data_IF_391867627394
#
_entry.id   IF_391867627394
#
_cell.length_a   1.000
_cell.length_b   1.000
_cell.length_c   1.000
_cell.angle_alpha   90.00
_cell.angle_beta   90.00
_cell.angle_gamma   90.00
#
_symmetry.space_group_name_H-M   'P 1'
#
loop_
_entity.id
_entity.type
_entity.pdbx_description
1 polymer ?
#
# COMPACT_ATOMS: atom_id res chain seq x y z
N UNK A 1 -9.92 3.03 9.85
CA UNK A 1 -10.75 3.22 9.08
C UNK A 1 -12.06 4.58 9.76
N UNK A 2 -12.76 4.33 10.29
CA UNK A 2 -13.76 5.47 11.31
C UNK A 2 -12.96 6.72 10.97
N UNK A 3 -12.04 6.58 11.31
CA UNK A 3 -11.03 7.94 11.50
C UNK A 3 -11.28 8.76 9.79
N UNK A 4 -10.94 8.28 8.91
CA UNK A 4 -10.70 8.52 7.63
C UNK A 4 -11.89 9.00 7.25
N UNK A 5 -13.29 8.28 7.62
CA UNK A 5 -14.83 8.25 7.10
C UNK A 5 -14.95 9.96 7.58
N UNK A 6 -14.08 10.21 9.18
CA UNK A 6 -14.89 11.37 9.45
C UNK A 6 -14.03 12.48 8.46
N UNK A 7 -12.65 12.08 8.28
CA UNK A 7 -12.12 13.24 7.29
C UNK A 7 -12.94 13.09 5.69
N UNK A 8 -13.06 11.91 5.49
CA UNK A 8 -14.03 11.91 3.70
C UNK A 8 -14.97 12.93 3.92
N UNK A 9 -15.77 12.56 4.94
CA UNK A 9 -17.07 13.75 5.11
C UNK A 9 -16.70 15.55 5.56
N UNK A 10 -15.69 15.34 5.87
CA UNK A 10 -15.34 16.96 6.06
C UNK A 10 -14.60 17.69 5.23
N UNK A 11 -13.59 16.86 4.81
CA UNK A 11 -13.24 17.38 4.04
C UNK A 11 -12.60 16.81 2.17
N UNK A 12 -12.03 17.52 1.37
CA UNK A 12 -11.53 16.76 -0.02
C UNK A 12 -10.15 16.17 0.50
N UNK A 13 -10.15 14.79 0.99
CA UNK A 13 -9.14 14.33 1.08
C UNK A 13 -8.12 14.15 -0.33
N UNK A 14 -6.84 14.33 0.22
CA UNK A 14 -5.77 13.88 -1.20
C UNK A 14 -5.90 12.43 -1.83
N UNK A 15 -5.70 12.48 -3.39
CA UNK A 15 -6.32 11.79 -4.07
C UNK A 15 -5.49 10.27 -3.51
N UNK A 16 -4.28 9.90 -3.02
CA UNK A 16 -3.73 9.13 -2.85
C UNK A 16 -4.03 8.52 -1.51
N UNK A 17 -4.45 9.46 -0.20
CA UNK A 17 -5.61 9.52 0.91
C UNK A 17 -6.70 8.47 0.62
N UNK A 18 -7.38 8.92 -0.27
CA UNK A 18 -8.59 8.08 -0.62
C UNK A 18 -7.96 7.19 -1.53
N UNK A 19 -7.60 6.72 -2.14
CA UNK A 19 -7.00 5.48 -2.99
C UNK A 19 -6.53 4.26 -2.02
N UNK A 20 -5.50 5.03 -1.04
CA UNK A 20 -5.32 4.13 0.08
C UNK A 20 -6.79 3.59 1.33
N UNK A 21 -7.10 4.71 1.43
CA UNK A 21 -8.47 4.04 2.18
C UNK A 21 -9.30 3.07 1.83
N UNK A 22 -9.23 3.26 0.66
CA UNK A 22 -10.48 1.98 -0.38
C UNK A 22 -9.97 0.92 -1.08
N UNK A 23 -8.59 1.33 -0.99
CA UNK A 23 -7.99 -0.80 -1.07
C UNK A 23 -7.96 -1.49 0.42
N UNK A 24 -7.70 -0.20 1.52
CA UNK A 24 -7.51 -0.91 2.63
C UNK A 24 -9.10 -1.45 2.94
N UNK A 25 -10.14 -1.13 2.84
CA UNK A 25 -11.71 -1.53 3.13
C UNK A 25 -11.75 -2.70 2.56
N UNK A 26 -11.02 -3.18 1.26
CA UNK A 26 -11.68 -4.36 0.07
C UNK A 26 -10.38 -5.10 0.75
N UNK A 27 -9.02 -4.90 1.09
CA UNK A 27 -8.36 -5.68 1.60
C UNK A 27 -8.88 -6.61 2.78
N UNK A 28 -9.36 -5.82 3.88
CA UNK A 28 -9.57 -5.71 4.93
C UNK A 28 -10.92 -6.84 5.08
N UNK A 29 -11.78 -6.98 3.97
CA UNK A 29 -13.03 -7.85 3.74
C UNK A 29 -13.00 -8.62 2.93
N UNK A 30 -11.74 -8.87 2.05
CA UNK A 30 -11.13 -10.14 1.51
C UNK A 30 -10.62 -11.08 2.80
N UNK A 31 -9.65 -10.47 3.69
CA UNK A 31 -9.19 -11.22 4.51
C UNK A 31 -10.00 -11.87 6.00
N UNK A 32 -10.89 -10.84 6.28
CA UNK A 32 -11.75 -11.66 7.22
C UNK A 32 -12.63 -12.75 6.44
N UNK A 33 -12.98 -12.52 5.05
CA UNK A 33 -13.76 -13.45 3.99
C UNK A 33 -13.00 -15.01 4.13
N UNK A 34 -11.21 -15.00 3.77
CA UNK A 34 -10.80 -16.20 3.80
C UNK A 34 -10.34 -16.70 5.38
N UNK A 35 -10.16 -15.87 6.42
CA UNK A 35 -10.37 -16.86 7.33
C UNK A 35 -11.47 -16.62 8.07
N UNK A 36 -13.02 -16.66 7.68
CA UNK A 36 -14.14 -17.13 7.68
C UNK A 36 -13.68 -18.66 6.95
N UNK A 37 -13.65 -18.89 5.63
CA UNK A 37 -13.56 -20.01 5.01
C UNK A 37 -12.29 -20.45 5.46
N UNK A 38 -11.56 -20.52 6.25
CA UNK A 38 -10.44 -21.50 6.59
C UNK A 38 -10.83 -22.01 8.17
N UNK A 39 -11.83 -21.15 8.91
CA UNK A 39 -11.92 -21.74 10.05
C UNK A 39 -13.25 -23.13 10.03
N UNK A 40 -14.26 -22.34 8.67
CA UNK A 40 -15.30 -23.59 8.52
C UNK A 40 -14.58 -24.68 7.91
N UNK A 41 -13.59 -24.63 7.20
CA UNK A 41 -12.89 -26.01 6.55
C UNK A 41 -12.54 -26.61 7.74
N UNK A 42 -11.50 -26.01 8.55
CA UNK A 42 -10.68 -26.88 9.69
C UNK A 42 -12.02 -27.53 10.81
N UNK A 43 -13.20 -26.92 11.15
CA UNK A 43 -14.77 -27.37 11.45
C UNK A 43 -14.99 -28.47 10.71
N UNK A 44 -15.02 -28.28 9.48
CA UNK A 44 -15.72 -29.55 8.81
C UNK A 44 -14.20 -30.51 8.77
N UNK A 45 -13.30 -30.50 8.86
CA UNK A 45 -11.90 -31.48 8.93
C UNK A 45 -11.94 -31.65 10.26
N UNK A 46 -12.14 -31.06 11.34
CA UNK A 46 -12.55 -31.59 12.81
C UNK A 46 -14.22 -32.58 13.04
N UNK A 47 -15.09 -32.11 12.32
CA UNK A 47 -16.58 -32.84 12.83
C UNK A 47 -16.26 -34.44 12.32
N UNK A 48 -15.73 -34.61 11.42
CA UNK A 48 -15.63 -35.73 10.77
C UNK A 48 -16.79 -36.87 10.29
N UNK A 49 -17.92 -35.87 10.13
CA UNK A 49 -19.28 -35.73 9.78
C UNK A 49 -19.39 -36.44 7.62
N UNK A 50 -19.37 -37.25 7.87
CA UNK A 50 -18.90 -38.25 6.32
C UNK A 50 -20.98 -38.46 5.88
N UNK A 51 -21.31 -38.38 7.11
CA UNK A 51 -22.87 -38.66 6.82
C UNK A 51 -23.66 -37.53 5.96
N UNK A 52 -23.82 -37.49 5.04
CA UNK A 52 -24.71 -36.84 4.26
C UNK A 52 -26.02 -36.66 4.31
N UNK A 53 -27.21 -36.67 5.53
CA UNK A 53 -28.57 -36.76 5.74
C UNK A 53 -29.03 -35.49 4.36
N UNK A 54 -30.26 -36.75 3.58
CA UNK A 54 -30.73 -35.46 2.47
C UNK A 54 -31.65 -34.48 3.09
N UNK A 55 -31.72 -33.99 4.49
CA UNK A 55 -32.08 -32.78 4.87
C UNK A 55 -30.90 -31.47 4.40
N UNK A 56 -29.90 -32.36 4.54
CA UNK A 56 -28.52 -31.29 5.05
C UNK A 56 -28.55 -30.36 3.86
N UNK A 57 -28.95 -31.58 2.44
CA UNK A 57 -28.69 -30.92 1.29
C UNK A 57 -29.24 -29.11 0.71
N UNK A 58 -30.12 -29.24 1.22
CA UNK A 58 -30.73 -27.85 1.01
C UNK A 58 -30.06 -26.83 1.73
N UNK A 59 -29.80 -26.60 3.14
CA UNK A 59 -29.09 -25.92 4.05
C UNK A 59 -27.56 -25.74 3.04
N UNK A 60 -27.14 -26.88 2.96
CA UNK A 60 -25.56 -26.38 2.11
C UNK A 60 -25.49 -25.78 0.88
N UNK A 61 -26.58 -26.38 -0.04
CA UNK A 61 -27.22 -25.48 -0.97
C UNK A 61 -27.04 -23.76 -1.18
N UNK A 62 -27.49 -23.37 0.00
CA UNK A 62 -28.16 -22.26 0.59
C UNK A 62 -26.40 -21.31 0.67
N UNK A 63 -26.27 -21.99 1.67
CA UNK A 63 -24.83 -21.43 2.33
C UNK A 63 -23.84 -21.52 1.09
N UNK A 64 -23.67 -22.43 -0.01
CA UNK A 64 -22.67 -22.21 -0.94
C UNK A 64 -22.99 -20.58 -2.25
N UNK A 65 -24.45 -21.18 -2.83
CA UNK A 65 -25.00 -19.40 -3.10
C UNK A 65 -24.63 -18.25 -2.23
N UNK A 66 -24.73 -18.08 -0.72
CA UNK A 66 -24.58 -17.26 -0.35
C UNK A 66 -22.55 -16.73 0.02
N UNK A 67 -22.10 -17.48 -0.22
CA UNK A 67 -20.46 -17.75 -0.12
C UNK A 67 -20.12 -16.85 -1.75
N UNK A 68 -21.11 -17.67 -2.43
CA UNK A 68 -20.30 -17.19 -4.10
C UNK A 68 -21.15 -15.74 -4.02
N UNK A 69 -22.06 -15.23 -3.74
CA UNK A 69 -22.67 -14.14 -3.77
C UNK A 69 -21.66 -12.92 -2.46
N UNK A 70 -21.11 -13.45 -1.33
CA UNK A 70 -20.26 -13.16 -1.13
C UNK A 70 -18.89 -12.29 -2.03
N UNK A 71 -18.05 -13.61 -2.04
CA UNK A 71 -17.26 -13.78 -3.10
C UNK A 71 -16.95 -12.39 -4.45
N UNK A 72 -18.38 -12.61 -5.13
CA UNK A 72 -18.68 -11.61 -6.01
C UNK A 72 -19.05 -10.08 -5.42
N UNK A 73 -18.58 -9.84 -4.62
CA UNK A 73 -18.96 -8.64 -3.53
C UNK A 73 -17.86 -8.21 -3.50
N UNK A 74 -17.01 -9.30 -3.30
CA UNK A 74 -15.86 -8.52 -2.80
C UNK A 74 -15.18 -7.88 -4.36
N UNK A 75 -15.59 -9.21 -5.07
CA UNK A 75 -14.29 -9.23 -6.64
C UNK A 75 -14.69 -7.60 -7.20
N UNK A 76 -16.24 -7.51 -7.15
CA UNK A 76 -16.82 -6.23 -7.61
C UNK A 76 -16.35 -4.77 -6.61
N UNK A 77 -16.23 -5.09 -5.71
CA UNK A 77 -15.83 -4.45 -4.74
C UNK A 77 -13.63 -3.89 -5.36
N UNK A 78 -12.82 -5.11 -5.48
CA UNK A 78 -12.09 -4.76 -6.16
C UNK A 78 -11.57 -3.95 -7.83
N UNK A 79 -12.27 -4.55 -8.30
CA UNK A 79 -13.01 -4.10 -9.47
C UNK A 79 -13.27 -2.47 -9.68
N UNK A 80 -13.93 -2.04 -8.74
CA UNK A 80 -14.35 -0.33 -8.15
C UNK A 80 -13.13 -0.06 -7.92
N UNK A 81 -12.32 -0.69 -6.57
CA UNK A 81 -11.08 0.12 -6.27
C UNK A 81 -9.95 0.20 -7.14
N UNK A 82 -9.70 -0.42 -7.68
CA UNK A 82 -8.66 -1.02 -9.03
C UNK A 82 -9.26 0.45 -10.01
N UNK A 83 -9.57 0.21 -10.24
CA UNK A 83 -10.73 1.32 -12.00
C UNK A 83 -10.32 2.71 -11.31
N UNK A 84 -11.08 2.66 -10.64
CA UNK A 84 -10.89 4.42 -9.71
C UNK A 84 -9.84 4.61 -8.70
N UNK A 85 -9.22 3.72 -8.24
CA UNK A 85 -7.59 4.26 -8.17
C UNK A 85 -7.12 4.68 -9.24
N UNK A 86 -6.69 3.96 -9.94
CA UNK A 86 -5.82 4.25 -11.20
C UNK A 86 -6.38 5.72 -12.01
N UNK A 87 -7.79 5.49 -12.36
CA UNK A 87 -8.73 6.68 -12.96
C UNK A 87 -8.17 7.85 -12.20
N UNK A 88 -8.41 7.81 -10.97
CA UNK A 88 -8.48 9.49 -10.42
C UNK A 88 -6.53 9.91 -9.94
N UNK A 89 -5.94 8.82 -9.87
CA UNK A 89 -4.49 8.64 -10.18
C UNK A 89 -4.40 9.53 -11.44
N UNK A 90 -4.17 9.26 -12.58
CA UNK A 90 -3.83 9.56 -13.68
C UNK A 90 -4.87 10.74 -14.06
N UNK A 91 -6.21 11.34 -13.97
CA UNK A 91 -6.79 12.21 -13.73
C UNK A 91 -6.45 13.07 -13.33
N UNK A 92 -5.52 13.17 -11.74
CA UNK A 92 -4.86 14.06 -11.17
C UNK A 92 -3.84 14.74 -12.21
N UNK A 93 -3.36 14.00 -12.65
CA UNK A 93 -2.13 14.45 -13.59
C UNK A 93 -2.15 15.20 -15.00
N UNK A 94 -3.68 15.13 -15.07
CA UNK A 94 -4.26 15.67 -16.50
C UNK A 94 -4.14 17.15 -16.33
N UNK A 95 -3.16 18.14 -16.76
CA UNK A 95 -3.32 19.40 -16.81
C UNK A 95 -3.56 20.26 -18.16
N UNK A 96 -4.74 20.90 -18.09
CA UNK A 96 -4.56 21.33 -19.64
C UNK A 96 -6.02 21.53 -20.46
N UNK A 97 -5.87 21.65 -21.43
CA UNK A 97 -7.01 21.51 -21.97
C UNK A 97 -7.38 20.18 -23.16
N UNK A 98 -6.09 19.51 -23.46
CA UNK A 98 -6.23 18.45 -24.03
C UNK A 98 -6.11 17.28 -23.05
N UNK A 99 -6.72 16.14 -23.42
CA UNK A 99 -6.70 14.87 -22.63
C UNK A 99 -5.41 14.15 -22.97
N UNK A 100 -4.56 13.57 -22.49
CA UNK A 100 -3.07 13.42 -22.76
C UNK A 100 -3.69 11.57 -22.59
N UNK A 101 -3.15 10.49 -23.64
CA UNK A 101 -3.14 9.01 -23.32
C UNK A 101 -3.00 8.79 -21.98
N UNK A 102 -3.66 8.15 -21.27
CA UNK A 102 -3.60 7.61 -19.73
C UNK A 102 -1.95 6.50 -19.99
N UNK A 103 -1.33 6.26 -20.49
CA UNK A 103 -0.42 5.31 -20.64
C UNK A 103 1.07 6.13 -20.92
N UNK A 104 0.80 7.16 -21.21
CA UNK A 104 1.41 8.54 -21.42
C UNK A 104 1.48 8.70 -19.78
N UNK A 105 0.66 9.19 -19.43
CA UNK A 105 0.63 9.21 -17.64
C UNK A 105 1.25 8.57 -17.17
N UNK A 106 0.82 7.92 -16.98
CA UNK A 106 1.33 6.35 -16.10
C UNK A 106 2.45 6.09 -16.23
N UNK A 107 3.22 6.59 -17.16
CA UNK A 107 4.88 6.05 -17.48
C UNK A 107 5.89 7.70 -17.16
N UNK A 108 5.07 9.07 -17.05
CA UNK A 108 5.68 9.84 -16.93
C UNK A 108 5.73 9.66 -15.29
N UNK A 109 4.34 9.41 -14.62
CA UNK A 109 4.59 9.12 -13.00
C UNK A 109 5.05 8.03 -12.22
N UNK A 110 5.22 6.79 -13.16
CA UNK A 110 5.93 5.98 -12.80
C UNK A 110 5.24 4.72 -12.21
N UNK A 111 3.88 5.22 -12.80
CA UNK A 111 3.12 3.67 -12.56
C UNK A 111 2.64 2.90 -13.19
N UNK A 112 3.01 1.54 -12.77
CA UNK A 112 3.24 0.60 -13.86
C UNK A 112 2.06 0.22 -14.78
N UNK A 113 2.82 0.19 -16.26
CA UNK A 113 1.41 0.42 -17.08
C UNK A 113 0.64 -1.27 -16.83
N UNK A 114 1.05 -2.17 -16.26
CA UNK A 114 0.33 -3.06 -16.44
C UNK A 114 -1.38 -2.83 -15.36
N UNK A 115 -1.26 -1.62 -14.79
CA UNK A 115 -2.76 -1.58 -13.70
C UNK A 115 -3.24 -0.79 -15.14
N UNK A 116 -3.30 0.44 -16.06
CA UNK A 116 -3.89 0.81 -16.73
C UNK A 116 -4.47 -0.14 -18.05
N UNK A 117 -3.21 -1.08 -18.05
CA UNK A 117 -3.98 -2.42 -19.08
C UNK A 117 -5.19 -3.32 -18.48
N UNK A 118 -5.03 -3.40 -17.22
CA UNK A 118 -6.24 -3.95 -16.31
C UNK A 118 -7.29 -2.50 -16.33
N UNK A 119 -7.49 -1.88 -16.14
CA UNK A 119 -8.18 -0.54 -15.87
C UNK A 119 -9.08 -0.38 -17.64
N UNK A 120 -7.86 -0.73 -18.66
CA UNK A 120 -8.66 -0.44 -19.97
C UNK A 120 -9.46 -2.05 -20.01
N UNK A 121 -9.20 -3.49 -20.05
CA UNK A 121 -9.68 -4.07 -19.74
C UNK A 121 -10.93 -3.84 -18.54
N UNK A 122 -11.37 -4.12 -17.53
CA UNK A 122 -11.98 -3.62 -16.67
C UNK A 122 -13.42 -2.49 -17.19
N UNK A 123 -12.92 -1.24 -18.14
CA UNK A 123 -13.92 -0.29 -18.63
C UNK A 123 -14.38 -0.44 -19.72
N UNK A 124 -14.31 -2.04 -20.35
CA UNK A 124 -14.56 -2.96 -21.50
C UNK A 124 -15.91 -3.90 -20.84
N UNK A 125 -15.45 -4.45 -19.78
CA UNK A 125 -16.68 -5.19 -18.78
C UNK A 125 -16.14 -6.12 -18.70
N UNK A 126 -14.76 -6.32 -19.71
CA UNK A 126 -13.92 -7.59 -19.18
C UNK A 126 -13.14 -7.41 -17.64
N UNK A 127 -13.88 -8.59 -17.07
CA UNK A 127 -13.70 -8.66 -15.30
C UNK A 127 -12.31 -9.91 -15.59
N UNK A 128 -11.36 -9.77 -15.24
CA UNK A 128 -10.22 -10.49 -14.93
C UNK A 128 -10.46 -11.24 -13.58
N UNK A 129 -9.82 -12.48 -13.45
CA UNK A 129 -9.78 -13.41 -12.10
C UNK A 129 -9.49 -12.58 -10.95
N UNK A 130 -9.85 -13.06 -10.01
CA UNK A 130 -10.02 -12.12 -8.47
C UNK A 130 -8.49 -12.19 -7.98
N UNK A 131 -7.50 -13.28 -8.22
CA UNK A 131 -6.34 -13.36 -8.13
C UNK A 131 -5.75 -11.92 -8.66
N UNK A 132 -5.44 -11.82 -9.90
CA UNK A 132 -4.95 -10.67 -10.97
C UNK A 132 -5.93 -9.73 -10.16
N UNK A 133 -7.02 -9.08 -10.01
CA UNK A 133 -7.45 -7.94 -9.37
C UNK A 133 -6.84 -7.77 -7.81
N UNK A 134 -6.61 -8.67 -7.25
CA UNK A 134 -6.04 -8.49 -5.82
C UNK A 134 -4.49 -8.16 -5.84
N UNK A 135 -4.01 -8.48 -6.63
CA UNK A 135 -2.18 -8.34 -7.28
C UNK A 135 -2.21 -6.87 -7.84
N UNK A 136 -3.39 -6.91 -8.36
CA UNK A 136 -3.18 -5.16 -9.39
C UNK A 136 -3.83 -4.15 -7.78
N UNK A 137 -4.63 -4.16 -6.76
CA UNK A 137 -4.67 -3.44 -5.64
C UNK A 137 -3.57 -3.41 -4.71
N UNK A 138 -2.44 -4.95 -4.40
CA UNK A 138 -1.45 -4.71 -4.09
C UNK A 138 -0.50 -3.85 -4.97
N UNK A 139 -0.28 -4.24 -6.24
CA UNK A 139 0.60 -2.77 -6.79
C UNK A 139 0.45 -1.84 -7.25
N UNK A 140 -1.16 -1.10 -7.25
CA UNK A 140 -1.63 0.16 -6.72
C UNK A 140 -1.04 0.69 -5.41
N UNK A 141 -1.26 -0.37 -4.37
CA UNK A 141 -1.40 0.14 -2.79
C UNK A 141 0.41 0.46 -2.84
N UNK A 142 1.10 -0.37 -3.21
CA UNK A 142 2.81 -0.26 -3.14
C UNK A 142 3.19 1.35 -3.80
N UNK A 143 2.35 1.35 -4.91
CA UNK A 143 2.83 3.04 -6.15
C UNK A 143 2.60 3.80 -4.31
N UNK A 144 1.49 4.13 -4.65
CA UNK A 144 0.64 5.27 -3.77
C UNK A 144 1.96 5.37 -2.54
N UNK A 145 1.89 4.15 -1.81
CA UNK A 145 3.11 4.11 -0.73
C UNK A 145 4.40 4.84 -0.75
N UNK A 146 5.17 4.55 -1.53
CA UNK A 146 6.31 4.50 -2.64
C UNK A 146 6.75 5.92 -3.07
N UNK A 147 5.02 6.84 -3.68
CA UNK A 147 5.41 8.06 -3.96
C UNK A 147 4.47 8.97 -3.27
N UNK A 148 3.82 8.78 -1.81
CA UNK A 148 3.22 9.98 -1.55
C UNK A 148 3.46 9.73 0.08
N UNK A 149 3.42 8.31 0.45
CA UNK A 149 3.55 7.99 1.74
C UNK A 149 4.80 8.62 2.10
N UNK A 150 6.05 7.94 1.31
CA UNK A 150 7.57 8.11 1.85
C UNK A 150 7.80 9.35 0.95
N UNK A 151 7.32 10.25 0.37
CA UNK A 151 8.13 11.81 -0.42
C UNK A 151 7.98 12.96 0.27
N UNK A 152 7.59 12.94 2.02
CA UNK A 152 7.73 13.77 2.72
C UNK A 152 8.36 13.24 4.04
N UNK A 153 9.35 12.52 4.06
CA UNK A 153 10.43 12.63 4.98
C UNK A 153 11.40 13.84 5.18
N UNK A 154 11.28 14.48 5.66
CA UNK A 154 11.85 15.78 5.96
C UNK A 154 13.29 15.79 5.29
N UNK A 155 13.55 15.80 4.10
CA UNK A 155 14.84 16.66 3.09
C UNK A 155 15.89 16.67 4.51
N UNK A 156 16.67 15.76 5.09
CA UNK A 156 17.66 16.26 6.23
C UNK A 156 18.69 16.92 4.81
N UNK A 157 18.60 18.37 4.90
CA UNK A 157 19.43 19.21 4.08
C UNK A 157 20.50 18.35 3.43
N UNK A 158 20.44 17.72 2.13
CA UNK A 158 20.96 17.00 0.99
C UNK A 158 20.38 18.10 0.20
N UNK A 159 21.92 18.45 -0.77
CA UNK A 159 21.97 19.61 -1.93
C UNK A 159 20.75 18.81 -2.84
N UNK A 160 20.29 19.85 -3.12
CA UNK A 160 18.83 20.32 -4.67
C UNK A 160 19.46 19.09 -5.79
N UNK A 161 18.42 17.88 -6.39
CA UNK A 161 18.78 17.74 -7.46
C UNK A 161 18.81 18.85 -8.40
N UNK A 162 19.75 19.53 -9.41
CA UNK A 162 20.07 20.09 -10.29
C UNK A 162 19.09 19.50 -11.63
N UNK A 163 18.08 19.78 -11.78
CA UNK A 163 17.13 19.17 -12.88
C UNK A 163 16.10 19.96 -13.49
N UNK A 164 15.71 20.90 -12.57
CA UNK A 164 14.46 21.83 -12.66
C UNK A 164 14.67 23.04 -14.13
N UNK A 165 14.42 22.51 -14.97
CA UNK A 165 15.09 23.38 -16.47
C UNK A 165 14.71 24.72 -16.31
N UNK A 166 15.38 25.57 -16.60
CA UNK A 166 15.07 27.30 -16.71
C UNK A 166 13.85 27.62 -17.39
N UNK A 167 12.98 28.65 -17.74
CA UNK A 167 11.74 28.89 -17.73
C UNK A 167 12.16 29.12 -19.60
N UNK A 168 12.03 28.74 -20.90
CA UNK A 168 12.05 29.52 -21.88
C UNK A 168 10.57 30.57 -22.29
N UNK A 169 11.20 31.62 -21.97
CA UNK A 169 9.49 32.59 -21.99
C UNK A 169 9.49 33.00 -23.83
N UNK A 170 8.63 32.87 -24.36
CA UNK A 170 8.99 33.36 -26.02
C UNK A 170 8.47 34.69 -25.83
N UNK A 171 9.27 35.26 -26.16
CA UNK A 171 9.20 36.58 -26.81
C UNK A 171 8.19 36.86 -28.12
N UNK A 172 7.09 37.47 -27.48
CA UNK A 172 6.39 37.89 -29.08
C UNK A 172 7.05 38.79 -30.42
N UNK A 173 6.69 38.40 -31.41
CA UNK A 173 6.92 39.57 -32.70
C UNK A 173 5.40 39.87 -33.00
N UNK A 174 5.71 41.32 -32.95
CA UNK A 174 5.13 42.05 -33.77
C UNK A 174 3.26 41.82 -34.82
N UNK A 175 2.47 42.31 -34.27
CA UNK A 175 1.13 42.74 -34.65
C UNK A 175 1.30 43.43 -36.09
N UNK A 176 0.46 42.61 -37.08
CA UNK A 176 0.05 43.45 -38.43
C UNK A 176 -1.68 43.14 -38.06
N UNK A 177 -2.40 44.34 -38.32
CA UNK A 177 -4.02 44.42 -37.96
C UNK A 177 -4.56 44.39 -39.66
N UNK A 178 -5.48 43.14 -39.13
CA UNK A 178 -6.04 42.25 -40.09
C UNK A 178 -7.69 42.50 -39.51
N UNK A 179 -8.49 43.46 -39.94
CA UNK A 179 -9.83 43.91 -40.46
C UNK A 179 -10.64 43.20 -39.55
N UNK A 180 -11.43 43.28 -38.63
CA UNK A 180 -13.14 42.89 -38.69
C UNK A 180 -13.96 41.97 -39.06
N UNK A 181 -14.21 40.62 -38.06
CA UNK A 181 -15.19 40.07 -38.56
C UNK A 181 -16.39 40.54 -37.05
N UNK A 182 -17.87 41.17 -36.91
CA UNK A 182 -18.43 41.28 -36.07
C UNK A 182 -19.23 39.91 -35.77
N UNK A 183 -18.74 39.15 -34.61
CA UNK A 183 -19.81 38.07 -33.92
C UNK A 183 -19.56 37.59 -32.90
N UNK A 184 -20.67 38.24 -31.72
CA UNK A 184 -20.52 38.15 -30.42
C UNK A 184 -20.08 36.41 -29.95
N UNK A 185 -19.46 36.19 -28.99
CA UNK A 185 -20.47 35.44 -27.94
C UNK A 185 -20.50 36.06 -26.35
N UNK A 186 -21.27 35.73 -25.64
CA UNK A 186 -21.83 35.77 -23.99
C UNK A 186 -20.71 35.76 -23.32
N UNK A 187 -20.74 36.69 -22.54
CA UNK A 187 -19.74 36.65 -21.09
C UNK A 187 -20.37 35.54 -20.52
N UNK A 188 -19.25 34.58 -20.39
CA UNK A 188 -19.00 33.76 -19.08
C UNK A 188 -18.78 34.26 -17.77
N UNK A 189 -19.67 34.72 -16.93
CA UNK A 189 -19.01 34.63 -15.44
C UNK A 189 -18.13 33.79 -15.02
N UNK A 190 -16.61 33.43 -15.01
CA UNK A 190 -15.58 32.91 -14.52
C UNK A 190 -16.41 33.27 -12.61
N UNK A 191 -16.74 31.91 -12.41
CA UNK A 191 -17.28 31.62 -11.35
C UNK A 191 -15.83 31.35 -10.36
N UNK A 192 -14.88 31.99 -9.97
CA UNK A 192 -13.80 32.21 -9.01
C UNK A 192 -14.43 30.96 -7.95
N UNK A 193 -14.26 29.67 -7.93
CA UNK A 193 -15.13 29.07 -6.59
C UNK A 193 -13.33 29.36 -5.94
N UNK A 194 -13.61 29.94 -4.73
CA UNK A 194 -12.56 29.96 -3.93
C UNK A 194 -12.60 29.09 -3.20
N UNK A 195 -12.20 27.86 -3.38
CA UNK A 195 -11.61 26.68 -2.44
C UNK A 195 -11.27 26.72 -1.41
N UNK A 196 -11.93 26.81 -0.29
CA UNK A 196 -11.10 26.51 0.91
C UNK A 196 -10.37 25.60 0.90
N UNK A 197 -8.67 26.18 1.06
CA UNK A 197 -7.99 25.37 1.27
C UNK A 197 -8.04 24.33 2.57
N UNK A 198 -8.08 23.03 2.31
CA UNK A 198 -8.08 22.05 3.16
C UNK A 198 -6.65 21.99 4.45
N UNK A 199 -7.12 21.99 5.33
CA UNK A 199 -6.44 21.59 6.43
C UNK A 199 -5.14 21.04 6.56
N UNK A 200 -4.22 21.17 6.15
CA UNK A 200 -3.09 20.04 5.60
C UNK A 200 -2.89 19.10 6.83
N UNK A 201 -3.52 17.88 6.37
CA UNK A 201 -3.62 16.51 7.07
C UNK A 201 -2.07 16.25 7.23
N UNK A 202 -1.00 16.30 8.61
CA UNK A 202 -0.03 15.85 8.61
C UNK A 202 0.08 13.87 8.33
N UNK A 203 0.99 14.02 7.81
CA UNK A 203 1.38 12.78 7.33
C UNK A 203 1.44 11.59 8.52
N UNK A 204 2.08 11.90 9.15
CA UNK A 204 2.41 11.42 10.46
C UNK A 204 1.12 10.68 11.23
N UNK A 205 -0.16 11.72 11.33
CA UNK A 205 -0.99 11.48 11.87
C UNK A 205 -2.15 10.54 11.08
N UNK A 206 -1.76 10.66 9.70
CA UNK A 206 -2.82 9.53 8.75
C UNK A 206 -1.38 8.39 8.57
N UNK A 207 -0.62 8.46 8.49
CA UNK A 207 -0.27 6.84 9.10
C UNK A 207 -0.21 6.04 10.50
N UNK A 208 -0.39 6.91 11.44
CA UNK A 208 -1.09 6.25 13.05
C UNK A 208 -2.00 5.94 12.83
N UNK A 209 -3.10 6.22 12.15
CA UNK A 209 -4.66 6.16 12.03
C UNK A 209 -4.62 4.94 10.88
N UNK A 210 -3.57 4.81 10.17
CA UNK A 210 -3.77 3.57 9.61
C UNK A 210 -3.59 2.24 9.83
N UNK A 211 -1.80 2.43 10.38
CA UNK A 211 -1.28 0.96 11.66
C UNK A 211 -2.38 1.10 12.92
N UNK A 212 -3.12 1.85 13.33
CA UNK A 212 -4.16 1.79 14.52
C UNK A 212 -5.17 1.20 14.23
N UNK A 213 -5.67 1.42 12.49
CA UNK A 213 -6.83 0.87 12.13
C UNK A 213 -6.55 -0.77 11.38
N UNK A 214 -5.19 -1.18 11.67
CA UNK A 214 -4.87 -2.62 10.98
C UNK A 214 -4.79 -3.08 12.29
N UNK A 215 -4.31 -2.61 13.56
CA UNK A 215 -4.39 -3.51 14.67
C UNK A 215 -5.27 -3.56 15.53
N UNK A 216 -6.60 -3.05 15.41
CA UNK A 216 -7.76 -2.96 15.45
C UNK A 216 -8.46 -4.17 14.83
N UNK A 217 -8.08 -4.42 13.90
CA UNK A 217 -8.51 -5.51 12.56
C UNK A 217 -7.77 -7.03 13.67
N UNK A 218 -8.06 -8.05 13.53
CA UNK A 218 -7.34 -8.98 13.84
C UNK A 218 -6.16 -9.73 13.00
N UNK A 219 -5.59 -11.19 13.72
CA UNK A 219 -4.34 -11.66 13.03
C UNK A 219 -4.23 -11.64 11.54
N UNK A 220 -5.48 -11.57 10.75
CA UNK A 220 -5.14 -11.19 9.02
C UNK A 220 -4.10 -10.65 8.79
N UNK A 221 -3.87 -8.99 9.41
CA UNK A 221 -3.17 -8.68 8.18
C UNK A 221 -1.72 -8.46 8.55
N UNK A 222 -1.17 -8.92 9.13
CA UNK A 222 0.12 -8.84 9.52
C UNK A 222 1.02 -9.05 8.10
N UNK A 223 0.33 -9.93 6.88
CA UNK A 223 1.59 -10.09 5.90
C UNK A 223 1.21 -8.69 4.94
N UNK A 224 -0.23 -8.09 5.70
CA UNK A 224 -0.29 -6.55 4.45
C UNK A 224 0.57 -5.36 5.35
N UNK A 225 0.47 -5.60 7.08
CA UNK A 225 1.59 -4.70 7.25
C UNK A 225 2.92 -4.68 7.14
N UNK A 226 3.68 -5.72 6.71
CA UNK A 226 4.66 -5.74 6.23
C UNK A 226 4.62 -4.97 4.90
N UNK A 227 4.08 -5.16 4.21
CA UNK A 227 4.28 -4.89 2.71
C UNK A 227 4.12 -2.95 2.86
N UNK A 228 3.84 -2.47 4.88
CA UNK A 228 3.19 -1.16 4.56
C UNK A 228 4.42 -0.86 5.48
N UNK A 229 5.04 -1.14 6.42
CA UNK A 229 5.60 -1.09 7.09
C UNK A 229 7.40 -0.94 6.19
N UNK A 230 7.48 -1.95 5.30
CA UNK A 230 8.92 -2.41 5.16
C UNK A 230 9.44 -1.26 4.31
N UNK A 231 8.78 0.22 3.15
CA UNK A 231 9.12 0.94 3.29
C UNK A 231 9.32 2.24 3.92
N UNK A 232 8.23 2.30 5.10
CA UNK A 232 9.07 3.07 6.18
C UNK A 232 9.96 3.26 6.48
N UNK A 233 10.74 4.63 7.25
CA UNK A 233 12.12 4.30 7.64
C UNK A 233 11.78 3.94 9.19
N UNK A 234 12.94 3.09 9.76
CA UNK A 234 13.07 2.51 10.88
C UNK A 234 12.18 3.93 11.78
N UNK A 235 13.44 5.22 12.02
CA UNK A 235 12.81 6.24 12.66
C UNK A 235 11.24 7.13 12.62
N UNK A 236 10.53 7.04 11.48
CA UNK A 236 9.20 7.09 11.38
C UNK A 236 8.34 5.77 11.81
N UNK A 237 8.79 5.27 12.14
CA UNK A 237 7.74 3.50 12.70
C UNK A 237 7.89 3.93 14.45
N UNK A 238 8.97 4.15 14.75
CA UNK A 238 9.36 4.85 16.01
C UNK A 238 8.27 6.08 16.61
N UNK A 239 8.24 6.70 15.45
CA UNK A 239 7.84 8.08 15.78
C UNK A 239 6.05 7.68 15.82
N UNK A 240 5.44 7.07 15.38
CA UNK A 240 4.46 6.20 14.91
C UNK A 240 3.69 5.39 16.82
N UNK A 241 4.42 5.08 17.36
CA UNK A 241 4.40 4.39 18.75
C UNK A 241 4.07 4.84 19.58
N UNK A 242 3.81 6.39 20.03
CA UNK A 242 3.39 6.93 21.30
C UNK A 242 1.93 7.36 20.02
N UNK A 243 1.53 7.64 19.05
CA UNK A 243 0.43 7.92 18.43
C UNK A 243 -0.87 6.85 18.61
N UNK A 244 -0.32 5.60 19.27
CA UNK A 244 -1.28 4.39 18.91
C UNK A 244 -1.50 4.68 19.94
N UNK A 245 -3.07 4.16 20.19
CA UNK A 245 -3.87 3.75 21.31
C UNK A 245 -3.12 2.47 22.40
N UNK A 246 -3.13 2.80 23.74
CA UNK A 246 -2.20 2.14 24.55
C UNK A 246 -2.99 0.86 24.90
N UNK A 247 -3.88 0.35 24.38
CA UNK A 247 -4.37 -1.07 24.46
C UNK A 247 -3.94 -1.66 23.27
N UNK A 248 -3.75 -0.81 22.44
CA UNK A 248 -2.88 -1.84 20.60
C UNK A 248 -1.30 -2.19 21.02
N UNK A 249 -0.91 -1.53 21.69
CA UNK A 249 0.65 -1.28 21.62
C UNK A 249 1.50 -2.38 21.43
N UNK A 250 0.89 -3.70 22.71
CA UNK A 250 1.50 -4.75 22.51
C UNK A 250 1.84 -5.67 21.56
N UNK A 251 0.48 -6.22 20.89
CA UNK A 251 0.49 -6.93 19.87
C UNK A 251 1.21 -6.33 18.90
N UNK A 252 0.96 -5.06 18.29
CA UNK A 252 1.40 -4.00 18.02
C UNK A 252 3.13 -4.08 17.79
N UNK A 253 3.54 -3.94 18.65
CA UNK A 253 5.02 -4.05 19.25
C UNK A 253 5.46 -5.12 18.83
N UNK A 254 5.32 -6.33 19.09
CA UNK A 254 5.48 -7.39 18.85
C UNK A 254 5.44 -7.75 17.11
N UNK A 255 4.39 -6.83 16.50
CA UNK A 255 4.15 -7.33 15.28
C UNK A 255 5.12 -6.72 14.11
N UNK A 256 5.64 -5.20 14.47
CA UNK A 256 6.67 -4.42 14.18
C UNK A 256 7.75 -4.76 14.67
N UNK A 257 8.06 -5.57 15.38
CA UNK A 257 9.36 -6.15 15.94
C UNK A 257 9.98 -7.65 15.04
N UNK A 258 8.76 -8.08 14.69
CA UNK A 258 9.13 -9.38 13.86
C UNK A 258 8.85 -9.09 12.67
N UNK A 259 8.47 -7.96 12.03
CA UNK A 259 8.60 -7.52 10.56
C UNK A 259 9.73 -6.37 10.08
N UNK A 260 10.61 -5.39 11.04
CA UNK A 260 11.24 -4.82 11.34
C UNK A 260 12.41 -4.63 12.61
N UNK A 261 13.14 -6.07 12.32
CA UNK A 261 13.87 -6.67 13.38
C UNK A 261 15.16 -5.93 14.08
N UNK A 262 15.43 -4.90 13.34
CA UNK A 262 16.71 -4.01 13.01
C UNK A 262 15.98 -2.32 14.39
N UNK A 263 14.58 -2.30 14.78
CA UNK A 263 14.02 -1.25 14.74
C UNK A 263 14.42 -1.40 16.39
N UNK A 264 15.59 -0.58 16.95
CA UNK A 264 15.64 -0.82 18.29
C UNK A 264 15.42 -1.24 19.55
N UNK A 265 15.97 -1.82 20.57
CA UNK A 265 15.35 -2.81 21.51
C UNK A 265 14.51 -2.03 22.90
N UNK A 266 14.52 -0.56 22.54
CA UNK A 266 13.26 0.68 23.15
C UNK A 266 12.06 0.41 22.58
N UNK A 267 12.21 -0.29 21.53
CA UNK A 267 10.30 -0.73 21.26
C UNK A 267 9.63 -1.47 22.35
N UNK A 268 10.90 -2.64 22.53
CA UNK A 268 9.78 -3.79 23.62
C UNK A 268 9.83 -3.39 24.87
N UNK A 269 10.45 -2.05 25.41
CA UNK A 269 10.57 -1.30 26.68
C UNK A 269 11.24 -2.17 27.77
N UNK A 270 12.28 -2.98 27.20
CA UNK A 270 13.18 -3.29 28.20
C UNK A 270 14.31 -2.44 28.14
N UNK A 271 13.97 -1.58 29.13
CA UNK A 271 15.70 -0.92 29.90
C UNK A 271 15.88 -2.04 30.96
N UNK A 272 16.74 -2.15 30.13
CA UNK A 272 17.59 -3.62 31.42
C UNK A 272 17.87 -2.45 32.83
N UNK A 273 17.38 -2.78 34.20
CA UNK A 273 17.44 -2.35 35.06
C UNK A 273 19.12 -1.63 35.68
N UNK A 274 20.02 -2.54 35.26
CA UNK A 274 21.63 -2.41 35.31
C UNK A 274 22.19 -2.10 34.53
N UNK A 275 21.99 -0.76 33.80
CA UNK A 275 22.66 0.24 33.38
C UNK A 275 23.62 1.11 34.33
N UNK A 276 25.08 0.94 34.56
CA UNK A 276 25.74 1.92 35.51
C UNK A 276 25.85 3.41 34.57
N UNK A 277 25.30 4.11 35.29
CA UNK A 277 25.90 5.82 35.06
C UNK A 277 26.98 5.95 34.57
N UNK A 278 28.25 5.98 33.68
CA UNK A 278 29.43 6.40 33.54
C UNK A 278 30.18 7.33 31.73
N UNK A 279 29.95 8.73 31.99
CA UNK A 279 31.00 9.83 31.96
C UNK A 279 32.30 8.86 31.91
N UNK A 280 33.11 8.67 31.06
CA UNK A 280 35.10 9.21 30.60
C UNK A 280 35.61 7.44 30.68
N UNK A 281 36.33 8.36 29.52
CA UNK A 281 38.25 7.44 29.96
C UNK A 281 38.50 6.57 28.42
N UNK A 282 38.71 6.97 27.98
CA UNK A 282 39.80 6.95 26.47
C UNK A 282 40.69 6.19 27.35
N UNK A 283 41.70 5.37 26.88
CA UNK A 283 42.92 4.03 27.05
C UNK A 283 43.30 3.15 27.57
N UNK A 284 43.10 1.90 27.09
CA UNK A 284 43.77 1.00 27.32
C UNK A 284 44.32 -0.01 26.22
N UNK A 285 45.40 -0.17 25.49
CA UNK A 285 45.48 -1.35 24.35
C UNK A 285 46.04 -2.80 24.66
N UNK A 286 45.45 -3.64 24.37
CA UNK A 286 45.84 -4.92 23.63
C UNK A 286 45.70 -5.68 25.05
N UNK A 287 46.56 -7.39 24.98
CA UNK A 287 46.40 -7.76 23.64
C UNK A 287 45.81 -9.26 23.44
N UNK A 288 45.81 -9.72 21.53
CA UNK A 288 45.34 -10.88 20.93
C UNK A 288 46.08 -12.12 21.38
N UNK A 289 45.28 -12.92 21.97
CA UNK A 289 45.51 -14.56 22.04
C UNK A 289 44.41 -15.13 21.29
N UNK A 290 44.83 -15.87 20.14
CA UNK A 290 44.57 -17.52 20.29
C UNK A 290 42.77 -17.87 19.93
N UNK A 291 42.53 -18.17 18.70
CA UNK A 291 42.21 -19.49 18.70
C UNK A 291 42.23 -19.93 17.14
N UNK A 292 42.33 -21.17 17.65
CA UNK A 292 42.54 -22.08 16.30
C UNK A 292 41.45 -22.77 15.40
N UNK A 293 41.52 -22.60 14.25
CA UNK A 293 40.60 -23.04 13.21
C UNK A 293 40.62 -24.08 13.07
N UNK A 294 39.46 -24.88 13.67
CA UNK A 294 39.01 -26.22 13.21
C UNK A 294 38.60 -26.58 12.40
N UNK A 295 38.87 -26.36 10.82
CA UNK A 295 38.47 -26.93 10.04
C UNK A 295 37.97 -28.70 9.77
N UNK A 296 36.53 -28.91 9.74
CA UNK A 296 36.03 -30.25 9.84
C UNK A 296 35.64 -29.85 8.07
N UNK A 297 35.59 -30.53 6.88
CA UNK A 297 35.63 -30.63 5.70
C UNK A 297 33.97 -31.77 5.90
N UNK A 298 32.87 -31.24 5.09
CA UNK A 298 32.12 -32.51 4.72
C UNK A 298 31.67 -32.36 3.66
N UNK A 299 31.96 -33.53 2.90
CA UNK A 299 32.05 -33.86 2.05
C UNK A 299 30.96 -33.71 0.87
N UNK A 300 30.49 -32.70 -0.14
CA UNK A 300 29.25 -32.98 -1.36
C UNK A 300 29.01 -34.83 -1.48
N UNK A 301 27.89 -34.80 -1.94
CA UNK A 301 27.24 -35.91 -2.26
C UNK A 301 27.67 -35.75 -4.51
N UNK A 302 27.97 -36.76 -4.48
CA UNK A 302 27.97 -36.86 -6.14
C UNK A 302 26.65 -37.48 -7.15
N UNK A 303 26.99 -36.86 -8.05
CA UNK A 303 25.67 -36.44 -8.75
C UNK A 303 26.10 -37.71 -10.05
N UNK A 304 25.21 -38.47 -10.11
CA UNK A 304 25.04 -39.66 -11.17
C UNK A 304 23.92 -39.17 -12.53
N UNK A 305 24.94 -39.37 -13.25
CA UNK A 305 24.34 -39.14 -15.01
C UNK A 305 23.72 -40.45 -14.99
N UNK A 306 22.67 -40.52 -15.35
CA UNK A 306 21.85 -41.86 -15.59
C UNK A 306 20.65 -41.44 -16.82
N UNK A 307 20.32 -41.40 -17.83
CA UNK A 307 19.21 -42.11 -19.07
C UNK A 307 18.67 -40.66 -19.24
N UNK A 308 18.50 -40.58 -20.26
CA UNK A 308 18.05 -40.57 -21.57
C UNK A 308 16.82 -41.42 -21.82
N UNK A 309 16.23 -40.55 -22.93
CA UNK A 309 15.40 -41.04 -23.95
C UNK A 309 13.69 -41.12 -23.84
N UNK A 310 12.79 -40.25 -24.04
CA UNK A 310 11.86 -40.48 -24.56
C UNK A 310 10.55 -39.22 -24.69
N UNK A 311 10.54 -38.77 -26.02
CA UNK A 311 9.73 -39.32 -26.94
C UNK A 311 8.18 -39.15 -27.07
N UNK A 312 7.77 -38.12 -27.94
CA UNK A 312 6.31 -37.63 -27.95
C UNK A 312 6.52 -36.08 -27.52
#
# INVERSE_FOLDING_TARGET
>A
MARMDVWARRARLPVSVQVTRDIFTVLLTLGRQEEREREEKAERARSGVSGASVRQTGRDRQRAADRERERNVVTLALVSVVQRGVTLLCDSQQTGVRRVPLGVLASEMGLPLSLVDIRHSLGHGSIPCSSVLHRAALSLLEYVLGTYWTSDAPETGGPSRPGSRPGSRPTSPTATPIRMGKGAPRSGVSREVEAQAPVPLDRQTALAALVAACVQGESCITPYLAAIVEPIHPCEVEALVPLLPVDSSLSLRQALCTIAPHCSPVLLGQTSPDAPSTTSIWTQEAPLEGVELGLMALSGPEVTEEGARNGW
#
